data_IF_317303614283
#
_entry.id   IF_317303614283
#
_cell.length_a   1.000
_cell.length_b   1.000
_cell.length_c   1.000
_cell.angle_alpha   90.00
_cell.angle_beta   90.00
_cell.angle_gamma   90.00
#
_symmetry.space_group_name_H-M   'P 1'
#
loop_
_entity.id
_entity.type
_entity.pdbx_description
1 polymer ?
#
# COMPACT_ATOMS: atom_id res chain seq x y z
N UNK A 1 -20.59 14.71 -6.15
CA UNK A 1 -20.59 13.82 -5.81
C UNK A 1 -19.43 12.92 -6.47
N UNK A 2 -19.16 12.71 -7.92
CA UNK A 2 -18.17 12.23 -8.58
C UNK A 2 -17.07 12.46 -7.89
N UNK A 3 -16.45 13.33 -7.94
CA UNK A 3 -15.29 13.55 -6.93
C UNK A 3 -14.88 12.72 -5.70
N UNK A 4 -16.03 12.77 -5.25
CA UNK A 4 -15.77 12.16 -4.06
C UNK A 4 -15.86 10.86 -4.24
N UNK A 5 -16.69 9.74 -5.15
CA UNK A 5 -16.35 9.16 -5.75
C UNK A 5 -15.09 8.48 -6.20
N UNK A 6 -14.76 9.21 -6.81
CA UNK A 6 -13.13 9.07 -7.52
C UNK A 6 -11.81 8.86 -6.57
N UNK A 7 -12.20 9.64 -5.37
CA UNK A 7 -11.49 9.85 -4.47
C UNK A 7 -11.69 8.57 -3.54
N UNK A 8 -12.54 8.21 -3.36
CA UNK A 8 -12.39 6.46 -2.69
C UNK A 8 -12.05 5.50 -3.49
N UNK A 9 -12.33 5.66 -4.81
CA UNK A 9 -12.07 4.53 -5.52
C UNK A 9 -10.46 4.52 -5.83
N UNK A 10 -9.85 5.62 -5.78
CA UNK A 10 -8.69 6.13 -5.91
C UNK A 10 -7.41 5.47 -4.52
N UNK A 11 -7.82 5.99 -3.17
CA UNK A 11 -7.67 5.13 -2.14
C UNK A 11 -7.95 3.53 -2.06
N UNK A 12 -9.24 3.27 -2.02
CA UNK A 12 -9.17 1.96 -2.38
C UNK A 12 -8.60 1.05 -3.19
N UNK A 13 -7.86 1.67 -4.45
CA UNK A 13 -7.05 1.09 -5.36
C UNK A 13 -5.63 1.11 -4.56
N UNK A 14 -5.55 2.11 -3.61
CA UNK A 14 -4.10 2.27 -3.42
C UNK A 14 -3.42 1.21 -2.39
N UNK A 15 -4.41 0.84 -1.38
CA UNK A 15 -4.69 0.25 -0.61
C UNK A 15 -4.05 -1.41 -1.33
N UNK A 16 -5.16 -1.81 -2.69
CA UNK A 16 -4.87 -3.01 -3.06
C UNK A 16 -3.53 -2.92 -3.35
N UNK A 17 -3.55 -2.06 -4.03
CA UNK A 17 -1.68 -2.23 -4.44
C UNK A 17 -0.65 -2.48 -3.79
N UNK A 18 -1.02 -1.65 -2.62
CA UNK A 18 -0.38 -1.71 -1.50
C UNK A 18 0.16 -3.15 -1.09
N UNK A 19 -0.63 -4.08 -0.39
CA UNK A 19 -1.53 -5.07 -0.20
C UNK A 19 -0.41 -6.18 -1.37
N UNK A 20 -0.83 -5.87 -2.39
CA UNK A 20 -0.57 -7.05 -3.32
C UNK A 20 1.34 -6.87 -3.31
N UNK A 21 2.12 -5.42 -3.11
CA UNK A 21 3.21 -5.36 -3.42
C UNK A 21 3.64 -5.92 -2.11
N UNK A 22 3.18 -6.08 -1.01
CA UNK A 22 3.78 -6.58 0.57
C UNK A 22 3.69 -8.05 -0.11
N UNK A 23 2.56 -8.63 -0.47
CA UNK A 23 2.54 -10.23 -0.72
C UNK A 23 3.48 -10.80 -1.31
N UNK A 24 4.03 -9.64 -2.69
CA UNK A 24 4.95 -10.12 -3.54
C UNK A 24 6.60 -9.37 -2.66
N UNK A 25 7.00 -8.83 -2.14
CA UNK A 25 7.43 -8.43 -1.25
C UNK A 25 8.31 -9.36 -0.39
N UNK A 26 7.00 -9.87 0.25
CA UNK A 26 7.21 -10.88 1.30
C UNK A 26 7.71 -12.39 0.77
N UNK A 27 7.46 -12.63 -0.42
CA UNK A 27 6.70 -13.73 -0.98
C UNK A 27 8.32 -14.25 -1.47
N UNK A 28 9.41 -12.90 -2.09
CA UNK A 28 10.33 -13.05 -2.30
C UNK A 28 11.23 -12.75 -1.47
N UNK A 29 11.29 -12.05 -0.71
CA UNK A 29 11.94 -11.97 0.75
C UNK A 29 12.72 -13.35 1.34
N UNK A 30 10.91 -14.19 1.92
CA UNK A 30 11.12 -15.57 2.53
C UNK A 30 11.55 -16.52 1.59
N UNK A 31 10.72 -16.91 0.32
CA UNK A 31 10.81 -18.02 -0.15
C UNK A 31 11.35 -18.12 -1.64
N UNK A 32 11.67 -16.43 -2.59
CA UNK A 32 12.30 -16.69 -3.46
C UNK A 32 13.69 -16.58 -2.63
N UNK A 33 14.75 -16.35 -3.55
CA UNK A 33 16.09 -16.31 -3.18
C UNK A 33 16.82 -14.92 -2.36
N UNK A 34 15.83 -14.11 -2.41
CA UNK A 34 15.95 -12.67 -1.34
C UNK A 34 16.12 -12.98 0.02
N UNK A 35 16.79 -11.54 0.20
CA UNK A 35 17.40 -11.63 1.39
C UNK A 35 16.51 -10.88 2.10
N UNK A 36 16.42 -10.46 3.88
CA UNK A 36 15.30 -10.40 4.51
C UNK A 36 14.79 -9.17 4.37
N UNK A 37 16.09 -7.68 3.92
CA UNK A 37 15.77 -6.13 3.47
C UNK A 37 14.52 -6.13 2.14
N UNK A 38 14.40 -7.28 1.60
CA UNK A 38 13.39 -7.20 0.65
C UNK A 38 11.61 -7.41 1.16
N UNK A 39 11.29 -8.31 2.05
CA UNK A 39 10.42 -8.20 3.28
C UNK A 39 10.11 -6.77 4.28
N UNK A 40 11.33 -6.22 4.35
CA UNK A 40 11.42 -4.69 5.20
C UNK A 40 10.95 -3.19 3.85
N UNK A 41 11.13 -4.04 2.69
CA UNK A 41 11.00 -2.77 1.38
C UNK A 41 9.27 -3.20 1.29
N UNK A 42 9.01 -4.09 1.43
CA UNK A 42 6.97 -4.54 1.59
C UNK A 42 6.53 -3.49 2.40
N UNK A 43 7.09 -3.98 3.59
CA UNK A 43 6.72 -3.16 4.85
C UNK A 43 6.42 -1.87 4.98
N UNK A 44 7.87 -1.23 4.98
CA UNK A 44 7.73 0.43 4.19
C UNK A 44 6.58 1.05 3.23
N UNK A 45 6.59 0.31 1.91
CA UNK A 45 5.61 0.46 1.56
C UNK A 45 4.39 0.71 1.74
N UNK A 46 4.16 -0.46 2.05
CA UNK A 46 2.56 -0.79 2.94
C UNK A 46 2.40 0.33 3.89
N UNK A 47 3.41 0.67 4.87
CA UNK A 47 3.34 1.76 5.86
C UNK A 47 2.90 3.04 5.23
N UNK A 48 3.96 3.15 3.99
CA UNK A 48 3.68 4.97 3.68
C UNK A 48 2.19 4.60 2.67
N UNK A 49 1.89 3.87 2.11
CA UNK A 49 0.40 3.57 1.51
C UNK A 49 -0.77 4.05 2.63
N UNK A 50 -0.39 3.08 3.75
CA UNK A 50 -1.56 3.58 5.03
C UNK A 50 -1.23 5.14 5.25
N UNK A 51 -0.36 5.58 5.43
CA UNK A 51 -0.08 6.84 5.73
C UNK A 51 -0.77 7.97 4.79
N UNK A 52 -0.20 7.73 3.61
CA UNK A 52 -1.08 8.60 2.96
C UNK A 52 -2.87 8.70 2.37
N UNK A 53 -3.31 7.08 2.63
CA UNK A 53 -4.55 6.81 2.64
C UNK A 53 -5.03 7.85 3.63
N UNK A 54 -4.49 8.21 4.77
CA UNK A 54 -4.93 8.57 6.32
C UNK A 54 -4.72 10.24 6.10
N UNK A 55 -4.07 10.57 5.27
CA UNK A 55 -3.79 11.17 5.22
C UNK A 55 -5.24 12.93 4.49
N UNK A 56 -5.17 11.51 3.11
CA UNK A 56 -5.94 11.79 2.04
C UNK A 56 -7.57 11.59 2.71
N UNK A 57 -7.50 10.78 3.09
CA UNK A 57 -9.03 10.74 4.06
C UNK A 57 -9.48 12.09 5.25
N UNK A 58 -8.45 12.42 5.85
CA UNK A 58 -8.32 13.47 6.53
C UNK A 58 -8.55 14.79 6.16
N UNK A 59 -8.27 14.89 4.86
CA UNK A 59 -8.61 16.10 3.86
C UNK A 59 -9.83 16.07 3.54
N UNK A 60 -10.57 15.06 3.42
CA UNK A 60 -12.03 14.85 3.08
C UNK A 60 -13.35 15.13 4.14
N UNK A 61 -12.69 15.33 5.67
CA UNK A 61 -13.31 16.06 6.55
C UNK A 61 -13.06 17.21 6.77
#
# INVERSE_FOLDING_TARGET
MFVVTLIKFISNSLKIIGMGFFIYSAYKGTFSTGNSTTVFIGVAVLTVIIVITHIVDDIKH
#
